data_IF_841132133009
#
_entry.id   IF_841132133009
#
_cell.length_a   1.000
_cell.length_b   1.000
_cell.length_c   1.000
_cell.angle_alpha   90.00
_cell.angle_beta   90.00
_cell.angle_gamma   90.00
#
_symmetry.space_group_name_H-M   'P 1'
#
loop_
_entity.id
_entity.type
_entity.pdbx_description
1 polymer ?
#
# COMPACT_ATOMS: atom_id res chain seq x y z
N UNK A 1 20.58 -20.12 -16.23
CA UNK A 1 19.86 -21.48 -15.51
C UNK A 1 18.63 -21.62 -15.52
N UNK A 2 17.28 -20.78 -15.78
CA UNK A 2 16.09 -20.68 -15.30
C UNK A 2 15.64 -21.05 -17.16
N UNK A 3 16.47 -20.69 -18.44
CA UNK A 3 16.40 -21.54 -19.80
C UNK A 3 16.34 -23.05 -20.03
N UNK A 4 17.40 -23.74 -18.99
CA UNK A 4 17.65 -24.85 -19.08
C UNK A 4 16.35 -25.67 -18.25
N UNK A 5 15.69 -25.24 -17.56
CA UNK A 5 14.80 -25.48 -16.59
C UNK A 5 13.41 -25.52 -17.47
N UNK A 6 13.57 -24.69 -17.88
CA UNK A 6 12.28 -24.61 -19.03
C UNK A 6 12.10 -25.75 -20.29
N UNK A 7 13.36 -25.77 -20.72
CA UNK A 7 13.75 -26.57 -21.97
C UNK A 7 12.77 -27.79 -21.43
N UNK A 8 13.66 -28.46 -20.30
CA UNK A 8 13.38 -29.46 -19.42
C UNK A 8 12.02 -30.12 -19.39
N UNK A 9 11.43 -29.02 -18.86
CA UNK A 9 9.80 -28.70 -18.95
C UNK A 9 9.01 -28.87 -19.67
N UNK A 10 9.55 -27.99 -21.17
CA UNK A 10 8.80 -28.42 -22.25
C UNK A 10 8.80 -29.88 -23.16
N UNK A 11 10.08 -30.36 -22.91
CA UNK A 11 10.65 -32.26 -23.29
C UNK A 11 9.55 -32.89 -22.11
N UNK A 12 9.48 -32.71 -21.01
CA UNK A 12 8.34 -33.61 -20.30
C UNK A 12 6.88 -33.30 -20.53
N UNK A 13 6.71 -32.37 -21.57
CA UNK A 13 5.46 -32.21 -21.72
C UNK A 13 4.84 -32.68 -22.81
N UNK A 14 6.11 -33.04 -23.74
CA UNK A 14 5.53 -34.42 -25.18
C UNK A 14 5.44 -35.39 -24.29
N UNK A 15 5.48 -36.18 -23.78
CA UNK A 15 5.11 -37.43 -22.95
C UNK A 15 3.96 -37.47 -22.08
N UNK A 16 3.73 -36.38 -21.54
CA UNK A 16 2.09 -35.94 -20.90
C UNK A 16 0.81 -36.27 -21.89
N UNK A 17 0.14 -37.58 -21.64
CA UNK A 17 -1.28 -37.41 -22.25
C UNK A 17 -2.22 -36.07 -22.04
N UNK A 18 -2.87 -36.27 -22.86
CA UNK A 18 -3.95 -35.27 -23.37
C UNK A 18 -4.93 -34.59 -22.17
N UNK A 19 -5.32 -35.55 -21.24
CA UNK A 19 -5.72 -35.30 -19.86
C UNK A 19 -5.42 -34.63 -18.97
N UNK A 20 -3.79 -34.63 -19.10
CA UNK A 20 -2.76 -34.05 -17.89
C UNK A 20 -2.19 -32.61 -18.52
N UNK A 21 -2.39 -32.78 -19.84
CA UNK A 21 -2.07 -31.51 -20.74
C UNK A 21 -2.99 -30.51 -20.39
N UNK A 22 -4.47 -30.75 -20.20
CA UNK A 22 -5.39 -29.96 -19.98
C UNK A 22 -5.42 -29.54 -18.43
N UNK A 23 -4.98 -30.53 -17.55
CA UNK A 23 -5.07 -29.89 -16.41
C UNK A 23 -4.03 -29.18 -15.67
N UNK A 24 -2.38 -28.69 -16.68
CA UNK A 24 -1.83 -28.15 -16.37
C UNK A 24 -2.37 -27.16 -17.30
N UNK A 25 -2.79 -26.91 -18.39
CA UNK A 25 -3.32 -25.79 -18.90
C UNK A 25 -4.42 -24.81 -17.95
N UNK A 26 -5.41 -25.37 -17.34
CA UNK A 26 -6.05 -24.86 -15.98
C UNK A 26 -5.52 -24.52 -15.34
N UNK A 27 -4.67 -25.04 -14.86
CA UNK A 27 -3.40 -24.63 -13.36
C UNK A 27 -2.49 -23.41 -14.21
N UNK A 28 -1.79 -23.59 -15.36
CA UNK A 28 -1.20 -22.52 -16.09
C UNK A 28 -2.16 -20.88 -15.88
N UNK A 29 -3.32 -21.38 -16.70
CA UNK A 29 -4.53 -20.13 -16.58
C UNK A 29 -4.54 -19.49 -15.60
N UNK A 30 -5.04 -20.45 -13.87
CA UNK A 30 -5.39 -19.61 -12.85
C UNK A 30 -4.20 -19.04 -12.61
N UNK A 31 -2.76 -19.21 -12.55
CA UNK A 31 -1.67 -18.53 -11.82
C UNK A 31 -1.86 -17.66 -13.00
N UNK A 32 -1.68 -17.39 -14.24
CA UNK A 32 -2.20 -16.16 -15.52
C UNK A 32 -3.04 -15.20 -14.75
N UNK A 33 -4.56 -15.56 -14.70
CA UNK A 33 -5.43 -15.04 -14.28
C UNK A 33 -4.43 -14.19 -12.77
N UNK A 34 -4.43 -15.01 -11.57
CA UNK A 34 -3.99 -14.11 -10.47
C UNK A 34 -2.65 -13.54 -10.57
N UNK A 35 -1.74 -13.32 -11.84
CA UNK A 35 -0.66 -12.69 -11.92
C UNK A 35 -1.42 -11.01 -12.64
N UNK A 36 -2.13 -11.73 -13.53
CA UNK A 36 -2.86 -10.40 -14.24
C UNK A 36 -3.97 -9.66 -12.81
N UNK A 37 -4.57 -10.01 -12.31
CA UNK A 37 -5.15 -9.21 -10.94
C UNK A 37 -4.21 -8.52 -10.62
N UNK A 38 -3.36 -9.08 -10.51
CA UNK A 38 -2.04 -8.39 -9.00
C UNK A 38 -1.66 -7.25 -10.12
N UNK A 39 -1.24 -7.68 -11.68
CA UNK A 39 -0.60 -6.41 -12.38
C UNK A 39 -1.78 -5.46 -12.85
N UNK A 40 -3.25 -5.50 -12.96
CA UNK A 40 -4.28 -4.66 -12.91
C UNK A 40 -4.39 -3.74 -11.59
N UNK A 41 -4.16 -4.35 -10.38
CA UNK A 41 -4.22 -3.59 -9.34
C UNK A 41 -2.98 -2.65 -8.81
N UNK A 42 -1.85 -2.97 -9.64
CA UNK A 42 -0.54 -2.40 -9.61
C UNK A 42 -0.86 -1.10 -10.35
N UNK A 43 -1.13 -1.52 -11.49
CA UNK A 43 -1.42 -0.20 -12.80
C UNK A 43 -2.24 0.72 -12.11
N UNK A 44 -3.85 0.30 -11.69
CA UNK A 44 -4.66 1.50 -10.93
C UNK A 44 -4.25 1.77 -9.82
N UNK A 45 -3.41 0.99 -9.14
CA UNK A 45 -2.87 1.82 -7.65
C UNK A 45 -2.07 3.31 -8.47
N UNK A 46 -0.99 2.67 -9.40
CA UNK A 46 -0.17 3.95 -9.97
C UNK A 46 -0.84 4.84 -10.49
N UNK A 47 -2.29 4.69 -11.30
CA UNK A 47 -2.93 5.83 -11.64
C UNK A 47 -3.56 6.25 -10.63
N UNK A 48 -3.79 6.16 -9.67
CA UNK A 48 -4.73 6.89 -8.18
C UNK A 48 -3.46 8.04 -7.57
N UNK A 49 -2.22 7.24 -7.92
CA UNK A 49 -1.19 7.88 -7.28
C UNK A 49 -1.14 9.48 -8.47
N UNK A 50 -0.85 8.89 -9.69
CA UNK A 50 -0.81 9.80 -10.46
C UNK A 50 -1.90 10.85 -10.55
N UNK A 51 -3.20 10.45 -10.47
CA UNK A 51 -4.14 11.67 -10.46
C UNK A 51 -4.05 12.06 -9.22
N UNK A 52 -3.32 11.77 -8.10
CA UNK A 52 -3.13 12.92 -6.49
C UNK A 52 -4.64 11.91 -5.53
N UNK A 53 -5.05 11.34 -5.94
CA UNK A 53 -6.27 10.74 -5.19
C UNK A 53 -5.85 9.42 -3.96
N UNK A 54 -4.54 9.41 -3.91
CA UNK A 54 -3.58 8.47 -3.60
C UNK A 54 -2.26 9.05 -2.76
N UNK A 55 -2.36 9.67 -1.57
CA UNK A 55 -1.19 10.81 -1.36
C UNK A 55 -0.13 9.50 -0.05
N UNK A 56 0.97 9.21 -0.40
CA UNK A 56 1.62 8.80 0.31
C UNK A 56 1.77 9.43 2.01
N UNK A 57 0.81 8.60 3.02
CA UNK A 57 0.77 9.30 4.54
C UNK A 57 2.15 9.37 4.96
N UNK A 58 2.39 10.55 4.84
CA UNK A 58 3.96 11.05 5.36
C UNK A 58 3.85 10.63 7.05
N UNK A 59 5.07 9.87 7.28
CA UNK A 59 5.09 9.75 8.76
C UNK A 59 5.11 10.69 9.55
N UNK A 60 4.44 11.31 10.19
CA UNK A 60 4.28 12.59 10.81
C UNK A 60 5.75 12.05 11.81
N UNK A 61 6.92 12.81 11.42
CA UNK A 61 8.24 12.33 12.10
C UNK A 61 7.83 12.65 13.73
N UNK A 62 7.55 11.54 14.26
CA UNK A 62 7.56 11.41 16.01
C UNK A 62 8.68 11.70 16.41
N UNK A 63 8.50 12.84 17.19
CA UNK A 63 9.10 13.58 18.45
C UNK A 63 9.96 15.06 17.63
N UNK A 64 9.25 15.46 17.47
CA UNK A 64 9.08 17.04 18.04
C UNK A 64 8.26 17.84 18.97
N UNK A 65 7.73 17.31 19.84
CA UNK A 65 7.04 17.67 20.62
C UNK A 65 8.15 19.45 21.29
N UNK A 66 7.30 20.07 19.89
CA UNK A 66 7.93 21.18 19.88
C UNK A 66 6.84 22.21 21.20
N UNK A 67 7.94 22.04 22.62
CA UNK A 67 7.68 22.73 23.47
C UNK A 67 7.08 23.95 23.14
N UNK A 68 5.46 24.64 23.12
CA UNK A 68 4.84 24.98 22.69
C UNK A 68 5.21 26.11 23.12
N UNK A 69 5.82 27.64 23.13
CA UNK A 69 6.38 28.89 23.74
C UNK A 69 5.04 29.03 24.48
N UNK A 70 5.36 29.17 25.79
CA UNK A 70 3.95 29.80 26.56
C UNK A 70 4.08 31.00 25.78
N UNK A 71 2.76 31.63 25.11
CA UNK A 71 2.39 33.09 24.87
C UNK A 71 2.30 33.83 25.67
N UNK A 72 3.49 34.50 26.81
CA UNK A 72 3.19 35.39 28.00
C UNK A 72 1.88 36.49 27.51
N UNK A 73 0.79 36.46 28.24
CA UNK A 73 -0.48 37.21 27.90
C UNK A 73 -0.19 38.47 28.66
N UNK A 74 -0.13 40.20 28.49
CA UNK A 74 -0.16 40.91 29.27
C UNK A 74 -1.60 41.21 29.71
N UNK A 75 -1.96 40.69 30.94
CA UNK A 75 -3.13 41.38 31.32
C UNK A 75 -3.14 40.41 32.68
N UNK A 76 -4.37 40.79 33.57
CA UNK A 76 -4.88 39.77 34.76
C UNK A 76 -5.28 38.43 33.76
N UNK A 77 -4.64 37.73 34.97
CA UNK A 77 -5.18 35.65 34.47
C UNK A 77 -6.93 35.87 34.05
N UNK A 78 -7.57 35.34 33.38
CA UNK A 78 -9.10 35.00 33.51
C UNK A 78 -9.16 34.27 34.61
N UNK A 79 -8.95 33.73 35.49
CA UNK A 79 -9.42 33.46 36.97
C UNK A 79 -8.81 34.50 37.72
N UNK A 80 -8.79 35.81 37.75
CA UNK A 80 -8.84 36.27 38.05
C UNK A 80 -10.12 37.43 37.77
N UNK A 81 -10.18 38.00 36.55
CA UNK A 81 -11.48 38.48 35.83
C UNK A 81 -12.73 38.04 36.43
N UNK A 82 -12.56 36.42 36.43
CA UNK A 82 -14.07 35.98 36.09
C UNK A 82 -14.77 36.03 38.16
N UNK A 83 -13.38 36.51 38.77
CA UNK A 83 -13.85 36.27 40.15
C UNK A 83 -14.58 37.83 40.35
N UNK A 84 -14.18 38.61 39.92
CA UNK A 84 -14.05 40.16 39.62
C UNK A 84 -15.85 40.69 39.10
N UNK A 85 -15.93 39.60 38.19
CA UNK A 85 -17.20 39.95 37.31
C UNK A 85 -18.41 39.00 37.91
N UNK A 86 -18.38 38.46 38.82
CA UNK A 86 -19.43 37.58 39.92
C UNK A 86 -19.84 38.43 40.99
N UNK A 87 -18.95 39.22 41.23
CA UNK A 87 -19.43 40.07 42.82
C UNK A 87 -20.32 40.81 42.66
#
# INVERSE_FOLDING_TARGET
>A
MAQAILQKILNQLQELELEELQQLNQAIDKHLAVKQETANQTTFYQALLNSGLIRQIKHPSYVQTTQHKLVQVRGKPISETIVEERR
#
